data_IF_401823924484
#
_entry.id   IF_401823924484
#
_cell.length_a   1.000
_cell.length_b   1.000
_cell.length_c   1.000
_cell.angle_alpha   90.00
_cell.angle_beta   90.00
_cell.angle_gamma   90.00
#
_symmetry.space_group_name_H-M   'P 1'
#
loop_
_entity.id
_entity.type
_entity.pdbx_description
1 polymer ?
#
# COMPACT_ATOMS: atom_id res chain seq x y z
N UNK A 1 -11.59 6.40 2.88
CA UNK A 1 -9.88 5.82 2.66
C UNK A 1 -10.24 6.99 4.39
N UNK A 2 -10.67 6.21 5.82
CA UNK A 2 -9.89 7.40 6.76
C UNK A 2 -8.18 6.86 6.77
N UNK A 3 -7.82 7.81 6.43
CA UNK A 3 -6.30 8.37 6.45
C UNK A 3 -6.02 8.94 8.21
N UNK A 4 -5.45 7.63 8.50
CA UNK A 4 -4.58 7.80 9.64
C UNK A 4 -3.01 8.05 9.06
N UNK A 5 -3.35 9.65 9.00
CA UNK A 5 -1.92 10.81 9.28
C UNK A 5 -2.01 10.99 10.29
N UNK A 6 -1.79 10.97 11.31
CA UNK A 6 -1.75 11.79 12.68
C UNK A 6 -0.19 11.41 12.97
N UNK A 7 0.88 12.32 12.78
CA UNK A 7 2.07 12.46 12.66
C UNK A 7 1.92 13.28 14.41
N UNK A 8 2.34 12.30 15.27
CA UNK A 8 2.47 12.75 16.59
C UNK A 8 3.72 12.57 17.29
N UNK A 9 4.81 14.07 17.23
CA UNK A 9 6.03 14.00 17.79
C UNK A 9 6.76 13.63 18.96
N UNK A 10 6.53 12.47 19.81
CA UNK A 10 7.32 12.93 20.84
C UNK A 10 8.46 11.95 20.70
N UNK A 11 9.32 13.52 21.35
CA UNK A 11 11.22 13.22 21.12
C UNK A 11 11.57 12.90 20.14
N UNK A 12 11.87 13.26 19.31
CA UNK A 12 12.36 13.46 17.98
C UNK A 12 12.35 12.40 16.74
N UNK A 13 11.10 11.57 16.83
CA UNK A 13 10.80 10.36 16.09
C UNK A 13 9.15 10.26 15.44
N UNK A 14 8.83 9.93 14.24
CA UNK A 14 7.32 9.51 14.09
C UNK A 14 6.78 8.38 15.13
N UNK A 15 5.56 8.36 15.48
CA UNK A 15 4.69 7.58 16.01
C UNK A 15 3.88 7.26 15.10
N UNK A 16 3.44 6.16 14.55
CA UNK A 16 2.41 5.49 14.16
C UNK A 16 1.16 4.87 14.68
N UNK A 17 -0.41 5.30 14.61
CA UNK A 17 -1.29 4.43 15.18
C UNK A 17 -1.24 3.30 14.56
N UNK A 18 -1.54 2.48 15.27
CA UNK A 18 -1.15 0.80 15.07
C UNK A 18 -3.02 0.54 14.65
N UNK A 19 -2.91 -0.45 13.85
CA UNK A 19 -3.88 -0.96 12.73
C UNK A 19 -4.82 -2.01 13.48
N UNK A 20 -5.81 -2.42 13.47
CA UNK A 20 -6.07 -3.85 13.92
C UNK A 20 -6.86 -4.80 12.94
N UNK A 21 -6.83 -6.07 12.48
CA UNK A 21 -7.34 -6.82 12.06
C UNK A 21 -7.17 -6.20 10.27
N UNK A 22 -6.26 -6.02 10.30
CA UNK A 22 -5.14 -5.88 8.79
C UNK A 22 -4.21 -6.84 8.43
N UNK A 23 -3.93 -7.44 7.53
CA UNK A 23 -3.03 -8.35 7.34
C UNK A 23 -1.80 -7.70 5.92
N UNK A 24 -1.24 -8.70 5.67
CA UNK A 24 -0.69 -8.35 4.47
C UNK A 24 -1.18 -8.64 2.87
N UNK A 25 -0.98 -7.67 1.99
CA UNK A 25 -1.96 -7.39 0.79
C UNK A 25 -1.18 -9.14 -0.04
N UNK A 26 0.17 -9.37 0.46
CA UNK A 26 0.73 -10.69 0.07
C UNK A 26 -0.34 -12.15 0.17
N UNK A 27 -0.64 -12.09 1.82
CA UNK A 27 -1.40 -13.06 2.66
C UNK A 27 -2.85 -13.01 1.80
N UNK A 28 -3.62 -11.94 1.53
CA UNK A 28 -4.78 -11.26 1.09
C UNK A 28 -5.21 -11.63 -0.02
N UNK A 29 -4.04 -11.47 -1.28
CA UNK A 29 -3.99 -11.70 -2.18
C UNK A 29 -4.06 -13.11 -2.40
N UNK A 30 -3.13 -14.12 -1.80
CA UNK A 30 -3.07 -15.78 -1.76
C UNK A 30 -4.49 -16.35 -1.52
N UNK A 31 -5.13 -15.38 -0.93
CA UNK A 31 -6.53 -15.91 -0.44
C UNK A 31 -7.46 -15.71 -1.71
N UNK A 32 -7.31 -14.67 -2.57
CA UNK A 32 -8.18 -14.34 -3.55
C UNK A 32 -8.02 -14.90 -4.71
N UNK A 33 -6.68 -15.43 -5.11
CA UNK A 33 -6.39 -16.10 -6.04
C UNK A 33 -6.65 -17.75 -5.78
N UNK A 34 -6.60 -17.92 -4.77
CA UNK A 34 -7.05 -19.39 -4.16
C UNK A 34 -8.80 -19.63 -4.49
N UNK A 35 -9.49 -18.93 -3.69
CA UNK A 35 -10.57 -18.70 -3.94
C UNK A 35 -11.17 -17.43 -4.45
N UNK A 36 -11.80 -17.54 -5.91
CA UNK A 36 -12.30 -16.02 -6.73
C UNK A 36 -13.51 -15.85 -5.74
N UNK A 37 -14.64 -16.51 -5.10
CA UNK A 37 -15.60 -16.20 -4.53
C UNK A 37 -16.08 -15.47 -3.58
N UNK A 38 -14.55 -15.34 -3.22
CA UNK A 38 -14.17 -14.58 -1.42
C UNK A 38 -14.19 -12.92 -1.98
N UNK A 39 -14.45 -12.46 -3.30
CA UNK A 39 -14.02 -11.00 -3.99
C UNK A 39 -15.31 -11.15 -4.47
N UNK A 40 -16.46 -10.31 -4.10
CA UNK A 40 -17.44 -9.87 -5.24
C UNK A 40 -17.34 -8.67 -6.41
N UNK A 41 -17.96 -8.74 -7.07
CA UNK A 41 -17.98 -7.61 -8.02
C UNK A 41 -17.82 -6.02 -7.20
N UNK A 42 -18.44 -5.69 -6.46
CA UNK A 42 -18.34 -4.44 -5.70
C UNK A 42 -17.18 -4.12 -4.89
N UNK A 43 -16.70 -5.29 -4.00
CA UNK A 43 -15.83 -5.21 -2.92
C UNK A 43 -14.19 -5.38 -4.53
N UNK A 44 -14.46 -5.85 -5.05
CA UNK A 44 -13.16 -5.20 -6.27
C UNK A 44 -12.92 -4.50 -6.78
N UNK A 45 -14.43 -3.56 -7.01
CA UNK A 45 -14.20 -2.30 -7.98
C UNK A 45 -13.84 -1.34 -6.68
N UNK A 46 -14.29 -1.53 -5.30
CA UNK A 46 -13.85 -0.69 -3.87
C UNK A 46 -12.51 -0.45 -3.85
N UNK A 47 -11.65 -1.90 -4.07
CA UNK A 47 -10.37 -2.72 -3.95
C UNK A 47 -9.15 -1.37 -5.22
N UNK A 48 -9.65 -1.92 -5.83
CA UNK A 48 -9.25 -1.17 -7.27
C UNK A 48 -9.22 0.11 -6.97
N UNK A 49 -10.23 1.11 -6.38
CA UNK A 49 -10.48 2.55 -6.20
C UNK A 49 -9.24 3.18 -5.27
N UNK A 50 -9.30 2.03 -3.82
CA UNK A 50 -8.62 2.35 -3.43
C UNK A 50 -7.18 2.19 -3.30
N UNK A 51 -6.72 1.00 -3.97
CA UNK A 51 -5.15 0.47 -4.79
C UNK A 51 -4.83 2.03 -5.57
N UNK A 52 -5.43 2.29 -6.60
CA UNK A 52 -5.34 3.84 -7.08
C UNK A 52 -4.75 4.68 -6.96
N UNK A 53 -5.72 5.31 -5.58
CA UNK A 53 -5.27 6.29 -4.73
C UNK A 53 -3.95 5.82 -3.70
N UNK A 54 -3.72 4.77 -3.98
CA UNK A 54 -2.39 4.40 -3.05
C UNK A 54 -1.09 4.48 -3.59
N UNK A 55 -1.33 3.98 -5.32
CA UNK A 55 -0.60 4.48 -6.38
C UNK A 55 -0.01 6.00 -6.69
N UNK A 56 -1.37 6.38 -6.37
CA UNK A 56 -1.55 8.27 -6.56
C UNK A 56 -0.04 8.55 -5.49
N UNK A 57 -0.70 8.52 -3.83
CA UNK A 57 0.54 8.71 -2.90
C UNK A 57 1.40 8.22 -3.38
N UNK A 58 2.09 7.08 -3.48
CA UNK A 58 3.55 6.76 -3.42
C UNK A 58 4.13 7.12 -4.57
N UNK A 59 2.95 7.76 -5.86
CA UNK A 59 4.00 8.33 -6.85
C UNK A 59 4.13 9.84 -6.13
N UNK A 60 3.68 10.81 -5.76
CA UNK A 60 3.74 12.21 -5.20
C UNK A 60 4.65 11.81 -4.23
N UNK A 61 4.69 10.90 -3.16
CA UNK A 61 5.57 11.28 -2.28
C UNK A 61 6.92 10.48 -2.62
N UNK A 62 7.36 9.72 -3.94
CA UNK A 62 8.25 8.63 -4.39
C UNK A 62 8.45 7.55 -2.84
N UNK A 63 7.65 7.40 -2.80
CA UNK A 63 7.92 5.90 -1.78
C UNK A 63 8.78 4.79 -2.63
N UNK A 64 10.23 4.88 -1.95
CA UNK A 64 10.98 4.27 -2.80
C UNK A 64 10.79 2.59 -2.21
N UNK A 65 10.48 2.01 -1.48
CA UNK A 65 10.13 1.06 -0.50
C UNK A 65 9.12 0.35 -0.26
N UNK A 66 7.94 0.51 -1.48
CA UNK A 66 6.57 0.04 -1.42
C UNK A 66 6.84 -1.34 -1.58
N UNK A 67 6.70 -2.37 -1.03
CA UNK A 67 6.26 -3.84 -1.27
C UNK A 67 4.94 -4.53 -0.71
N UNK A 68 4.91 -5.49 -0.90
CA UNK A 68 3.64 -5.95 -0.57
C UNK A 68 2.73 -6.46 1.27
N UNK A 69 4.10 -6.78 2.00
CA UNK A 69 4.25 -6.91 2.97
C UNK A 69 3.88 -5.21 3.80
N UNK A 70 4.34 -4.28 3.09
CA UNK A 70 4.06 -3.05 3.73
C UNK A 70 2.95 -2.37 2.90
N UNK A 71 2.19 -3.00 2.18
CA UNK A 71 0.63 -2.91 2.43
C UNK A 71 -0.07 -3.86 2.96
N UNK A 72 -0.97 -3.15 3.67
CA UNK A 72 -1.98 -3.75 4.32
C UNK A 72 -3.47 -3.74 4.09
N UNK A 73 -4.23 -4.47 4.35
CA UNK A 73 -5.38 -4.90 3.53
C UNK A 73 -6.52 -5.31 4.88
N UNK A 74 -7.30 -4.86 4.69
CA UNK A 74 -8.22 -5.33 5.78
C UNK A 74 -9.57 -5.62 5.00
N UNK A 75 -10.04 -7.11 5.05
CA UNK A 75 -11.17 -7.44 4.53
C UNK A 75 -11.87 -8.52 5.23
N UNK A 76 -13.28 -7.85 4.98
CA UNK A 76 -13.99 -8.69 5.88
C UNK A 76 -15.27 -8.74 4.92
N UNK A 77 -15.96 -10.01 4.34
CA UNK A 77 -16.27 -10.69 3.35
C UNK A 77 -17.86 -9.78 3.53
N UNK A 78 -18.50 -9.12 2.58
CA UNK A 78 -19.63 -8.40 1.90
C UNK A 78 -20.09 -6.96 3.52
N UNK A 79 -18.92 -6.63 4.00
CA UNK A 79 -18.94 -6.03 5.24
C UNK A 79 -18.02 -4.76 4.89
N UNK A 80 -16.34 -5.32 4.63
CA UNK A 80 -15.34 -4.05 4.60
C UNK A 80 -14.10 -4.32 3.71
N UNK A 81 -13.70 -3.44 2.78
CA UNK A 81 -12.63 -3.58 2.08
C UNK A 81 -11.59 -1.95 2.43
N UNK A 82 -10.29 -2.31 3.11
CA UNK A 82 -9.42 -0.55 3.18
C UNK A 82 -8.34 -1.45 3.36
N UNK A 83 -7.22 -0.38 2.43
CA UNK A 83 -6.21 -0.52 2.80
C UNK A 83 -5.12 0.48 3.57
N UNK A 84 -4.24 0.23 4.09
CA UNK A 84 -3.33 0.41 4.54
C UNK A 84 -2.03 0.80 4.36
N UNK A 85 -0.91 1.72 4.13
CA UNK A 85 -0.03 1.64 3.71
C UNK A 85 1.24 2.15 4.68
N UNK A 86 1.92 1.18 5.45
CA UNK A 86 2.49 1.02 6.58
C UNK A 86 4.09 1.67 6.03
N UNK A 87 4.93 2.03 7.12
CA UNK A 87 6.38 2.08 6.62
C UNK A 87 7.00 2.67 5.43
N UNK A 88 6.01 4.68 5.72
CA UNK A 88 6.46 5.32 4.81
C UNK A 88 7.76 6.47 4.98
N UNK A 89 8.79 5.50 5.55
CA UNK A 89 10.33 5.98 6.19
C UNK A 89 11.31 6.53 5.29
N UNK A 90 11.10 5.63 4.10
CA UNK A 90 11.63 5.56 2.34
C UNK A 90 11.36 6.80 1.65
N UNK A 91 9.84 7.45 1.79
CA UNK A 91 9.70 8.46 0.81
C UNK A 91 10.36 9.73 1.05
N UNK A 92 10.17 10.71 0.03
CA UNK A 92 9.95 12.14 0.03
C UNK A 92 12.32 11.84 -0.74
N UNK A 93 12.60 11.52 -1.33
CA UNK A 93 13.73 11.77 -1.53
C UNK A 93 14.58 13.52 -2.45
N UNK A 94 15.39 13.59 -1.43
CA UNK A 94 16.17 14.54 -1.79
C UNK A 94 16.24 14.89 -3.32
N UNK A 95 16.42 13.92 -4.23
CA UNK A 95 16.51 14.36 -5.27
C UNK A 95 16.35 12.91 -6.30
N UNK A 96 15.61 12.84 -7.48
CA UNK A 96 14.78 11.72 -8.10
C UNK A 96 16.14 10.62 -8.59
N UNK A 97 16.17 9.07 -7.84
CA UNK A 97 17.13 8.42 -7.79
C UNK A 97 17.10 7.94 -9.43
N UNK A 98 17.25 8.54 -10.45
CA UNK A 98 17.80 8.89 -11.54
C UNK A 98 19.02 9.42 -11.44
N UNK A 99 19.24 10.32 -10.74
CA UNK A 99 20.61 11.00 -10.46
C UNK A 99 21.70 10.33 -9.51
N UNK A 100 21.10 9.18 -8.60
CA UNK A 100 21.75 8.83 -7.91
C UNK A 100 22.02 7.04 -7.83
N UNK A 101 22.89 6.43 -8.74
CA UNK A 101 23.50 5.31 -9.52
C UNK A 101 22.79 4.94 -10.15
N UNK A 102 23.02 4.06 -11.18
CA UNK A 102 22.88 3.15 -12.07
C UNK A 102 22.71 1.39 -11.67
N UNK A 103 23.22 1.76 -10.05
CA UNK A 103 23.55 0.17 -9.33
C UNK A 103 22.18 -0.18 -8.42
N UNK A 104 21.11 1.17 -8.26
CA UNK A 104 20.17 0.74 -7.24
C UNK A 104 18.83 1.52 -8.21
N UNK A 105 17.97 0.87 -8.64
CA UNK A 105 16.75 1.13 -9.43
C UNK A 105 16.01 1.12 -8.46
N UNK A 106 15.17 2.08 -8.05
CA UNK A 106 14.32 1.61 -7.16
C UNK A 106 12.60 1.75 -7.80
N UNK A 107 12.48 0.76 -8.71
CA UNK A 107 10.71 0.72 -9.25
C UNK A 107 9.62 0.66 -8.11
N UNK A 108 8.48 1.09 -8.62
CA UNK A 108 7.55 1.02 -7.67
C UNK A 108 7.17 -0.54 -7.84
N UNK A 109 7.93 -1.27 -6.77
CA UNK A 109 6.70 -2.90 -6.79
C UNK A 109 5.61 -3.24 -7.26
N UNK A 110 4.92 -2.47 -7.37
CA UNK A 110 3.42 -2.41 -7.24
C UNK A 110 3.54 -2.55 -9.14
N UNK A 111 3.57 -2.20 -9.46
CA UNK A 111 3.83 -2.65 -11.07
C UNK A 111 3.38 -4.15 -11.68
N UNK A 112 4.48 -4.80 -10.84
CA UNK A 112 4.25 -6.52 -11.07
C UNK A 112 3.25 -6.88 -10.70
N UNK A 113 1.78 -5.92 -9.97
CA UNK A 113 0.82 -6.90 -9.70
C UNK A 113 -0.06 -7.15 -10.28
N UNK A 114 -0.88 -7.86 -10.57
CA UNK A 114 -1.84 -7.96 -11.75
C UNK A 114 -2.77 -6.87 -11.49
N UNK A 115 -3.48 -6.44 -9.94
CA UNK A 115 -4.54 -5.87 -9.96
C UNK A 115 -3.53 -3.81 -10.33
N UNK A 116 -2.29 -3.61 -10.80
CA UNK A 116 -1.84 -2.44 -11.32
C UNK A 116 -1.60 -2.77 -12.74
N UNK A 117 -2.34 -3.79 -13.42
CA UNK A 117 -2.18 -4.24 -14.69
C UNK A 117 -3.42 -3.76 -15.52
N UNK A 118 -4.94 -4.06 -14.62
CA UNK A 118 -5.99 -3.24 -15.08
C UNK A 118 -6.49 -2.06 -14.68
#
# INVERSE_FOLDING_TARGET
LQWYFSFHFFRGGFFQLFVKGYESAQTVFSRWDYDKSLLSETEEERFKYLFQKMIVLDYIIRNTDRHMDNLLIRHVPGKVIELAAIDNGLAFPVKHPECVSRFRTFPFRWTEYRWAQQ
#
